data_IF_557430035624
#
_entry.id   IF_557430035624
#
_cell.length_a   1.000
_cell.length_b   1.000
_cell.length_c   1.000
_cell.angle_alpha   90.00
_cell.angle_beta   90.00
_cell.angle_gamma   90.00
#
_symmetry.space_group_name_H-M   'P 1'
#
loop_
_entity.id
_entity.type
_entity.pdbx_description
1 polymer ?
#
# COMPACT_ATOMS: atom_id res chain seq x y z
N UNK A 1 -0.65 9.81 27.16
CA UNK A 1 -1.91 9.46 27.67
C UNK A 1 -2.44 9.06 26.09
N UNK A 2 -3.62 7.89 26.05
CA UNK A 2 -4.43 7.49 25.13
C UNK A 2 -5.69 8.50 24.64
N UNK A 3 -5.66 9.27 23.32
CA UNK A 3 -6.57 10.15 23.17
C UNK A 3 -7.94 9.44 23.08
N UNK A 4 -9.42 10.07 24.16
CA UNK A 4 -10.61 9.86 23.84
C UNK A 4 -11.12 9.78 22.65
N UNK A 5 -12.04 8.92 22.17
CA UNK A 5 -12.82 8.96 20.81
C UNK A 5 -14.07 9.41 21.01
N UNK A 6 -14.79 9.93 20.34
CA UNK A 6 -15.76 10.63 20.06
C UNK A 6 -16.65 9.98 19.67
N UNK A 7 -16.63 9.17 18.91
CA UNK A 7 -17.76 8.72 18.20
C UNK A 7 -17.17 6.51 17.88
N UNK A 8 -18.25 5.56 18.47
CA UNK A 8 -18.54 4.44 18.05
C UNK A 8 -17.56 3.32 18.72
N UNK A 9 -17.76 2.59 19.35
CA UNK A 9 -17.36 1.46 19.24
C UNK A 9 -16.52 1.08 18.39
N UNK A 10 -14.79 0.74 18.45
CA UNK A 10 -13.75 0.98 18.19
C UNK A 10 -13.96 0.11 17.52
N UNK A 11 -12.74 -0.47 16.37
CA UNK A 11 -12.05 -1.20 15.59
C UNK A 11 -12.10 -2.65 16.16
N UNK A 12 -12.86 -3.54 16.20
CA UNK A 12 -13.26 -4.66 16.79
C UNK A 12 -11.84 -5.51 16.57
N UNK A 13 -11.26 -6.33 17.52
CA UNK A 13 -9.90 -6.81 17.38
C UNK A 13 -10.18 -8.47 16.41
N UNK A 14 -9.04 -8.31 16.04
CA UNK A 14 -8.91 -9.33 14.19
C UNK A 14 -9.29 -10.64 15.37
N UNK A 15 -10.23 -11.44 14.46
CA UNK A 15 -10.36 -12.66 15.06
C UNK A 15 -9.75 -13.84 14.32
N UNK A 16 -8.54 -13.56 13.43
CA UNK A 16 -8.10 -14.31 12.88
C UNK A 16 -8.24 -15.08 12.33
N UNK A 17 -10.00 -15.64 11.97
CA UNK A 17 -10.47 -16.66 11.57
C UNK A 17 -10.12 -17.35 10.39
N UNK A 18 -9.08 -16.95 9.40
CA UNK A 18 -8.98 -17.18 7.81
C UNK A 18 -7.82 -17.86 8.15
N UNK A 19 -7.62 -18.97 8.23
CA UNK A 19 -6.70 -20.68 7.90
C UNK A 19 -6.38 -20.41 6.49
N UNK A 20 -5.18 -19.76 5.87
CA UNK A 20 -4.44 -19.72 4.49
C UNK A 20 -4.00 -21.29 4.02
N UNK A 21 -4.22 -22.11 3.14
CA UNK A 21 -3.99 -23.15 2.60
C UNK A 21 -3.14 -23.32 1.67
N UNK A 22 -2.42 -24.10 1.02
CA UNK A 22 -1.21 -24.24 0.40
C UNK A 22 -2.14 -24.63 -1.12
N UNK A 23 -1.81 -24.40 -2.11
CA UNK A 23 -2.23 -24.69 -3.28
C UNK A 23 -2.00 -26.16 -4.07
N UNK A 24 -1.07 -26.66 -3.52
CA UNK A 24 -0.55 -28.15 -3.76
C UNK A 24 -1.56 -29.08 -3.13
N UNK A 25 -2.12 -28.36 -1.39
CA UNK A 25 -3.11 -29.38 -0.82
C UNK A 25 -4.40 -28.91 -1.50
N UNK A 26 -4.88 -27.74 -1.94
CA UNK A 26 -6.22 -27.56 -2.59
C UNK A 26 -6.46 -28.59 -3.78
N UNK A 27 -5.22 -28.81 -4.39
CA UNK A 27 -5.22 -29.73 -5.62
C UNK A 27 -5.19 -30.90 -5.31
N UNK A 28 -4.77 -31.73 -4.44
CA UNK A 28 -4.74 -33.18 -4.23
C UNK A 28 -6.36 -33.10 -3.65
N UNK A 29 -6.86 -32.43 -3.09
CA UNK A 29 -8.54 -31.94 -2.84
C UNK A 29 -9.60 -32.40 -3.94
N UNK A 30 -9.11 -31.27 -4.56
CA UNK A 30 -9.70 -30.94 -6.15
C UNK A 30 -9.60 -32.65 -6.75
N UNK A 31 -8.42 -33.63 -6.94
CA UNK A 31 -7.96 -34.51 -7.95
C UNK A 31 -8.46 -35.66 -7.30
N UNK A 32 -8.41 -35.48 -5.65
CA UNK A 32 -9.68 -36.98 -4.90
C UNK A 32 -11.41 -37.01 -5.12
N UNK A 33 -11.39 -35.35 -5.58
CA UNK A 33 -13.04 -35.59 -5.89
C UNK A 33 -13.13 -35.62 -7.29
N UNK A 34 -12.32 -35.16 -8.15
CA UNK A 34 -12.16 -35.61 -9.96
C UNK A 34 -11.80 -37.27 -9.88
N UNK A 35 -11.73 -37.75 -9.08
CA UNK A 35 -11.26 -39.44 -8.70
C UNK A 35 -13.34 -39.88 -8.45
N UNK A 36 -14.23 -39.57 -8.40
CA UNK A 36 -15.49 -39.56 -8.24
C UNK A 36 -15.63 -39.66 -6.93
N UNK A 37 -14.70 -39.05 -5.76
CA UNK A 37 -15.17 -39.29 -4.11
C UNK A 37 -16.06 -38.06 -4.29
N UNK A 38 -17.20 -38.55 -3.17
CA UNK A 38 -18.37 -37.39 -2.96
C UNK A 38 -17.78 -36.13 -1.93
N UNK A 39 -18.01 -35.09 -1.73
CA UNK A 39 -17.68 -33.83 -1.37
C UNK A 39 -17.86 -34.67 0.38
N UNK A 40 -18.62 -35.60 1.13
CA UNK A 40 -18.66 -36.05 2.04
C UNK A 40 -17.35 -36.86 2.58
N UNK A 41 -17.18 -37.78 1.72
CA UNK A 41 -15.94 -38.42 1.85
C UNK A 41 -14.74 -38.08 1.84
N UNK A 42 -14.54 -36.78 1.11
CA UNK A 42 -13.85 -36.23 0.66
C UNK A 42 -13.26 -35.18 2.45
N UNK A 43 -14.73 -34.57 2.40
CA UNK A 43 -14.37 -33.75 4.21
C UNK A 43 -13.72 -34.97 4.93
N UNK A 44 -14.43 -36.18 4.86
CA UNK A 44 -13.59 -37.03 6.25
C UNK A 44 -12.45 -37.60 6.30
N UNK A 45 -12.32 -37.70 5.09
CA UNK A 45 -10.49 -37.80 4.25
C UNK A 45 -9.59 -37.19 4.92
N UNK A 46 -9.83 -35.72 4.20
CA UNK A 46 -8.89 -34.70 4.56
C UNK A 46 -8.96 -34.06 5.56
N UNK A 47 -9.87 -34.22 6.54
CA UNK A 47 -10.42 -33.37 7.75
C UNK A 47 -10.86 -34.19 9.05
N UNK A 48 -11.42 -35.40 8.87
CA UNK A 48 -11.92 -36.21 10.00
C UNK A 48 -13.22 -36.01 9.86
N UNK A 49 -13.58 -35.94 11.12
CA UNK A 49 -14.76 -36.00 11.83
C UNK A 49 -15.32 -34.15 11.92
N UNK A 50 -15.94 -34.10 11.84
CA UNK A 50 -16.38 -32.51 11.96
C UNK A 50 -17.53 -32.23 12.30
N UNK A 51 -17.59 -31.10 12.90
CA UNK A 51 -18.92 -31.08 13.69
C UNK A 51 -19.92 -29.86 12.41
N UNK A 52 -21.41 -30.40 12.49
CA UNK A 52 -21.77 -29.63 11.50
C UNK A 52 -21.75 -28.30 10.80
N UNK A 53 -21.30 -27.22 11.50
CA UNK A 53 -20.95 -25.95 11.64
C UNK A 53 -19.40 -25.73 10.52
N UNK A 54 -18.66 -26.75 11.27
CA UNK A 54 -17.29 -26.99 10.54
C UNK A 54 -17.36 -27.23 9.61
N UNK A 55 -18.16 -28.68 8.89
CA UNK A 55 -18.61 -29.20 7.64
C UNK A 55 -18.99 -28.69 6.75
N UNK A 56 -19.93 -27.60 6.94
CA UNK A 56 -21.15 -27.26 6.30
C UNK A 56 -19.77 -25.53 6.01
N UNK A 57 -18.88 -25.38 6.58
CA UNK A 57 -17.95 -24.29 6.28
C UNK A 57 -16.87 -24.97 5.39
N UNK A 58 -16.40 -25.96 5.40
CA UNK A 58 -15.35 -26.66 4.49
C UNK A 58 -15.96 -26.86 3.39
N UNK A 59 -17.31 -27.66 3.19
CA UNK A 59 -17.95 -27.47 2.05
C UNK A 59 -17.65 -26.32 1.35
N UNK A 60 -18.49 -25.43 1.65
CA UNK A 60 -18.07 -23.51 1.06
C UNK A 60 -16.86 -23.40 0.42
N UNK A 61 -15.66 -24.03 1.65
CA UNK A 61 -14.19 -23.68 1.16
C UNK A 61 -14.04 -24.51 -0.28
N UNK A 62 -14.23 -26.12 -0.27
CA UNK A 62 -13.92 -26.81 -1.11
C UNK A 62 -14.56 -26.15 -2.77
N UNK A 63 -15.88 -25.93 -2.60
CA UNK A 63 -16.71 -25.43 -3.82
C UNK A 63 -15.99 -24.45 -4.60
N UNK A 64 -15.41 -23.23 -3.56
CA UNK A 64 -14.76 -22.44 -4.04
C UNK A 64 -13.52 -22.47 -4.67
N UNK A 65 -12.85 -23.47 -4.19
CA UNK A 65 -11.86 -24.02 -4.87
C UNK A 65 -12.07 -24.67 -6.41
N UNK A 66 -12.74 -25.76 -6.17
CA UNK A 66 -13.59 -26.42 -7.39
C UNK A 66 -14.02 -25.11 -8.86
N UNK A 67 -14.21 -24.12 -8.10
CA UNK A 67 -14.58 -22.80 -9.04
C UNK A 67 -13.81 -22.54 -9.63
N UNK A 68 -12.24 -22.22 -8.83
CA UNK A 68 -10.96 -21.74 -8.93
C UNK A 68 -10.05 -22.77 -9.68
N UNK A 69 -10.12 -24.33 -9.65
CA UNK A 69 -9.69 -25.04 -10.13
C UNK A 69 -8.35 -24.72 -11.50
N UNK A 70 -8.71 -24.14 -12.47
CA UNK A 70 -7.66 -23.71 -13.17
C UNK A 70 -6.76 -23.25 -12.77
N UNK A 71 -6.99 -21.42 -11.90
CA UNK A 71 -5.98 -21.05 -11.02
C UNK A 71 -5.07 -21.85 -9.63
N UNK A 72 -5.48 -22.80 -9.28
CA UNK A 72 -5.09 -23.61 -8.50
C UNK A 72 -4.03 -24.62 -9.21
N UNK A 73 -4.56 -25.12 -10.30
CA UNK A 73 -3.40 -25.66 -11.23
C UNK A 73 -2.44 -24.63 -12.28
N UNK A 74 -2.17 -23.78 -12.34
CA UNK A 74 -1.57 -22.71 -12.97
C UNK A 74 -0.73 -22.74 -11.93
N UNK A 75 -1.36 -22.09 -10.63
CA UNK A 75 -0.12 -21.91 -9.69
C UNK A 75 0.73 -22.97 -9.22
N UNK A 76 0.05 -24.98 -9.77
CA UNK A 76 1.21 -25.84 -9.10
C UNK A 76 2.25 -25.65 -10.63
N UNK A 77 1.48 -25.77 -11.69
CA UNK A 77 2.82 -25.40 -12.91
C UNK A 77 3.42 -24.91 -12.91
N UNK A 78 3.38 -23.78 -12.51
CA UNK A 78 4.43 -22.54 -12.20
C UNK A 78 5.19 -22.71 -10.98
N UNK A 79 5.20 -24.00 -10.29
CA UNK A 79 6.21 -23.98 -9.40
C UNK A 79 5.50 -23.52 -7.67
N UNK A 80 4.38 -22.80 -7.75
CA UNK A 80 4.17 -22.21 -6.71
C UNK A 80 3.28 -22.85 -5.80
N UNK A 81 3.06 -24.29 -5.66
CA UNK A 81 2.26 -24.81 -5.47
C UNK A 81 2.11 -24.43 -3.41
N UNK A 82 3.36 -24.33 -3.23
CA UNK A 82 3.17 -23.97 -1.48
C UNK A 82 2.85 -23.12 -1.45
N UNK A 83 2.78 -21.85 -2.03
CA UNK A 83 2.12 -20.66 -1.53
C UNK A 83 0.39 -20.41 -1.22
N UNK A 84 0.08 -20.00 -0.52
CA UNK A 84 -1.35 -20.01 0.28
C UNK A 84 -2.19 -18.93 -0.36
N UNK A 85 -1.59 -17.76 -1.52
CA UNK A 85 -2.41 -16.92 -2.15
C UNK A 85 -1.44 -16.41 -3.46
N UNK A 86 -2.07 -16.41 -4.49
CA UNK A 86 -1.38 -15.70 -5.23
C UNK A 86 -1.90 -14.66 -5.65
N UNK A 87 -0.67 -13.72 -5.69
CA UNK A 87 -1.31 -11.99 -6.39
C UNK A 87 -1.35 -11.81 -7.83
N UNK A 88 -1.68 -10.82 -8.79
CA UNK A 88 -1.83 -11.05 -10.05
C UNK A 88 0.13 -10.78 -10.37
N UNK A 89 0.43 -10.99 -11.35
CA UNK A 89 1.67 -10.47 -12.03
C UNK A 89 1.37 -8.79 -12.00
N UNK A 90 2.44 -8.10 -11.56
CA UNK A 90 2.57 -7.00 -12.14
C UNK A 90 2.03 -6.51 -10.42
N UNK A 91 1.73 -7.07 -9.46
CA UNK A 91 1.40 -6.18 -8.53
C UNK A 91 2.44 -5.96 -7.64
N UNK A 92 3.59 -7.24 -7.67
CA UNK A 92 4.75 -7.04 -6.73
C UNK A 92 6.04 -7.07 -7.47
N UNK A 93 5.96 -6.47 -8.57
CA UNK A 93 7.11 -5.94 -9.07
C UNK A 93 7.72 -5.01 -8.43
N UNK A 94 8.48 -4.84 -7.29
CA UNK A 94 9.21 -3.93 -6.95
C UNK A 94 10.55 -3.43 -7.79
N UNK A 95 10.61 -2.05 -7.99
CA UNK A 95 11.59 -1.57 -8.97
C UNK A 95 12.72 -2.27 -8.67
N UNK A 96 13.68 -2.19 -9.20
CA UNK A 96 15.14 -2.09 -8.67
C UNK A 96 15.68 -1.42 -7.81
N UNK A 97 16.77 -1.29 -7.17
CA UNK A 97 16.63 -0.34 -5.92
C UNK A 97 17.67 1.27 -6.77
N UNK A 98 18.49 0.84 -8.32
CA UNK A 98 18.85 1.74 -8.98
C UNK A 98 17.76 2.32 -9.36
N UNK A 99 16.86 2.66 -9.94
CA UNK A 99 15.72 2.43 -10.53
C UNK A 99 14.83 3.55 -9.46
N UNK A 100 14.87 3.14 -8.13
CA UNK A 100 13.57 3.19 -7.22
C UNK A 100 14.50 4.59 -6.39
N UNK A 101 16.17 4.87 -6.63
CA UNK A 101 16.69 6.09 -6.29
C UNK A 101 16.36 6.76 -7.31
N UNK A 102 16.56 6.88 -8.53
CA UNK A 102 16.32 7.61 -9.67
C UNK A 102 15.04 8.79 -9.52
N UNK A 103 13.56 7.66 -9.07
CA UNK A 103 12.53 8.21 -8.52
C UNK A 103 12.66 9.26 -7.44
N UNK A 104 13.34 8.92 -6.27
CA UNK A 104 13.80 9.53 -5.11
C UNK A 104 14.14 10.48 -5.60
N UNK A 105 15.33 10.86 -6.38
CA UNK A 105 16.15 12.04 -6.62
C UNK A 105 15.20 13.29 -7.37
N UNK A 106 14.43 12.46 -8.42
CA UNK A 106 13.06 12.97 -9.14
C UNK A 106 12.16 13.67 -8.37
N UNK A 107 11.78 13.33 -7.28
CA UNK A 107 10.84 13.64 -6.22
C UNK A 107 11.53 14.80 -5.18
N UNK A 108 12.85 14.74 -4.93
CA UNK A 108 13.46 16.08 -4.23
C UNK A 108 14.02 16.62 -4.91
N UNK A 109 14.30 16.74 -5.71
CA UNK A 109 14.22 17.95 -7.43
C UNK A 109 12.88 18.74 -7.09
N UNK A 110 11.40 18.40 -7.30
CA UNK A 110 10.65 18.59 -7.32
C UNK A 110 10.24 19.57 -6.00
N UNK A 111 10.50 19.21 -5.04
CA UNK A 111 10.60 19.34 -3.58
C UNK A 111 12.02 20.40 -3.37
N UNK A 112 12.68 20.62 -3.97
CA UNK A 112 13.42 21.82 -3.66
C UNK A 112 12.94 22.83 -5.03
N UNK A 113 12.46 22.77 -5.47
CA UNK A 113 11.60 23.96 -6.29
C UNK A 113 10.42 24.06 -5.65
N UNK A 114 9.94 23.63 -4.49
CA UNK A 114 8.65 23.90 -4.63
C UNK A 114 7.35 23.04 -4.88
N UNK A 115 7.45 22.55 -5.89
CA UNK A 115 6.69 21.80 -6.75
C UNK A 115 6.20 20.69 -5.69
N UNK A 116 4.80 20.14 -5.23
CA UNK A 116 4.69 19.32 -4.74
C UNK A 116 4.15 18.50 -5.78
N UNK A 117 4.48 17.00 -5.17
CA UNK A 117 4.64 15.41 -6.35
C UNK A 117 3.21 15.08 -6.01
N UNK A 118 2.21 15.14 -6.64
CA UNK A 118 0.89 14.19 -6.63
C UNK A 118 1.22 12.97 -6.86
N UNK A 119 0.04 12.05 -6.35
CA UNK A 119 0.32 10.72 -6.26
C UNK A 119 0.34 10.26 -7.78
N UNK A 120 -0.72 10.72 -8.50
CA UNK A 120 -1.06 10.28 -9.95
C UNK A 120 0.08 10.82 -10.76
N UNK A 121 1.28 11.72 -10.71
CA UNK A 121 2.22 12.12 -10.72
C UNK A 121 3.30 11.42 -10.79
N UNK A 122 3.64 10.72 -9.73
CA UNK A 122 4.61 9.61 -8.82
C UNK A 122 4.07 8.30 -10.21
N UNK A 123 2.96 8.25 -10.19
CA UNK A 123 2.61 6.75 -10.53
C UNK A 123 2.62 6.45 -12.42
N UNK A 124 2.73 7.65 -12.99
CA UNK A 124 3.22 7.89 -14.27
C UNK A 124 4.29 8.25 -14.69
N UNK A 125 5.06 8.84 -13.55
CA UNK A 125 7.16 8.56 -14.11
C UNK A 125 7.54 7.80 -13.27
N UNK A 126 6.77 6.96 -12.54
CA UNK A 126 7.62 5.23 -12.24
C UNK A 126 7.08 4.52 -12.97
N UNK A 127 6.12 4.84 -14.10
CA UNK A 127 5.93 3.62 -14.85
C UNK A 127 6.45 3.84 -16.34
N UNK A 128 6.96 5.42 -16.41
CA UNK A 128 7.81 5.60 -17.84
C UNK A 128 9.42 5.26 -17.27
N UNK A 129 9.48 5.46 -16.01
CA UNK A 129 10.98 5.36 -15.87
C UNK A 129 10.89 3.38 -15.28
N UNK A 130 10.13 2.58 -15.52
CA UNK A 130 10.22 1.10 -15.58
C UNK A 130 10.23 0.86 -17.19
N UNK A 131 9.64 1.35 -17.84
CA UNK A 131 9.68 0.87 -19.16
C UNK A 131 11.00 1.60 -19.84
N UNK A 132 11.47 2.75 -19.48
CA UNK A 132 13.19 2.94 -19.98
C UNK A 132 13.81 2.09 -19.65
N UNK A 133 13.50 1.65 -18.26
CA UNK A 133 14.44 0.14 -17.79
C UNK A 133 13.86 -1.01 -18.30
N UNK A 134 13.33 -1.27 -19.78
CA UNK A 134 12.72 -2.78 -19.76
C UNK A 134 11.75 -3.43 -18.95
N UNK A 135 10.98 -3.00 -17.99
CA UNK A 135 9.88 -3.05 -17.91
C UNK A 135 8.96 -3.12 -18.18
N UNK A 136 7.99 -3.49 -19.13
CA UNK A 136 6.97 -2.97 -19.59
C UNK A 136 5.79 -2.50 -18.51
N UNK A 137 4.79 -1.76 -19.35
CA UNK A 137 3.14 -1.67 -18.30
C UNK A 137 2.70 -2.42 -17.67
N UNK A 138 2.70 -3.51 -18.71
CA UNK A 138 1.78 -4.89 -17.95
C UNK A 138 2.72 -5.78 -16.79
N UNK A 139 3.66 -5.50 -16.52
CA UNK A 139 4.72 -6.04 -15.91
C UNK A 139 4.84 -5.19 -14.43
N UNK A 140 5.06 -3.72 -14.52
CA UNK A 140 4.87 -2.71 -13.68
C UNK A 140 3.80 -1.34 -14.01
N UNK A 141 2.59 -1.87 -12.97
CA UNK A 141 1.21 -1.08 -12.90
C UNK A 141 1.62 0.44 -11.73
N UNK A 142 2.52 0.14 -11.24
CA UNK A 142 2.41 1.55 -10.41
C UNK A 142 1.43 1.43 -8.87
N UNK A 143 0.74 0.27 -8.58
CA UNK A 143 -0.16 0.18 -8.18
C UNK A 143 -0.65 1.02 -6.27
N UNK A 144 -1.81 1.38 -6.42
CA UNK A 144 -1.64 1.87 -5.04
C UNK A 144 -1.34 1.99 -3.50
N UNK A 145 -1.14 0.30 -3.81
CA UNK A 145 -0.38 -0.76 -2.67
C UNK A 145 1.19 -0.36 -2.88
N UNK A 146 1.35 -0.41 -4.62
CA UNK A 146 3.34 0.05 -4.68
C UNK A 146 3.54 1.44 -4.59
N UNK A 147 2.92 2.12 -4.64
CA UNK A 147 2.97 3.65 -4.23
C UNK A 147 3.54 3.32 -2.82
N UNK A 148 2.16 3.12 -2.03
CA UNK A 148 2.31 3.01 -1.00
C UNK A 148 3.48 2.96 0.24
N UNK A 149 4.09 1.50 -0.54
CA UNK A 149 5.38 0.60 -0.09
C UNK A 149 6.51 1.49 -0.26
N UNK A 150 6.21 2.07 -1.53
CA UNK A 150 7.53 2.75 -2.05
C UNK A 150 7.82 3.97 -1.03
N UNK A 151 6.96 4.59 -0.91
CA UNK A 151 6.69 5.87 -0.15
C UNK A 151 7.15 5.48 1.39
N UNK A 152 6.98 4.67 2.10
CA UNK A 152 7.01 3.89 3.37
C UNK A 152 8.92 3.76 3.12
N UNK A 153 8.99 2.82 2.33
CA UNK A 153 10.51 2.36 1.99
C UNK A 153 11.65 3.77 2.17
N UNK A 154 11.08 4.08 1.26
CA UNK A 154 11.92 5.48 1.25
C UNK A 154 11.96 7.07 2.54
N UNK A 155 10.83 6.57 3.80
CA UNK A 155 10.39 7.47 4.47
C UNK A 155 9.92 8.67 4.09
N UNK A 156 9.27 8.86 2.98
CA UNK A 156 8.39 9.60 1.74
C UNK A 156 7.35 9.84 2.33
N UNK A 157 6.08 10.83 2.20
CA UNK A 157 4.62 11.60 2.44
C UNK A 157 4.45 12.26 1.49
N UNK A 158 3.07 12.18 0.91
CA UNK A 158 2.74 12.99 -0.01
C UNK A 158 2.45 14.68 1.20
N UNK A 159 3.28 15.65 0.44
CA UNK A 159 3.28 16.80 1.40
C UNK A 159 1.96 17.59 0.75
N UNK A 160 1.49 18.66 1.73
CA UNK A 160 0.56 19.46 0.94
C UNK A 160 1.46 20.36 0.77
N UNK A 161 1.05 21.77 0.73
CA UNK A 161 2.04 22.82 0.85
C UNK A 161 2.42 23.15 1.55
N UNK A 162 1.56 23.27 3.32
CA UNK A 162 2.58 23.80 3.86
C UNK A 162 3.57 23.03 4.69
N UNK A 163 3.48 21.50 4.51
CA UNK A 163 4.21 20.47 4.64
C UNK A 163 5.80 20.39 3.73
N UNK A 164 6.30 21.92 3.19
CA UNK A 164 7.05 21.99 1.83
C UNK A 164 8.30 22.84 2.61
N UNK A 165 7.52 23.55 3.01
CA UNK A 165 9.09 24.60 4.14
C UNK A 165 9.56 23.57 5.12
N UNK A 166 10.70 23.50 5.15
CA UNK A 166 11.70 22.98 6.33
C UNK A 166 11.38 24.24 7.41
N UNK A 167 11.67 23.64 8.55
CA UNK A 167 11.97 24.79 9.47
C UNK A 167 13.11 25.59 9.54
N UNK A 168 14.28 25.24 8.99
CA UNK A 168 15.14 26.32 8.09
C UNK A 168 14.94 27.20 7.39
N UNK A 169 13.89 26.94 6.26
CA UNK A 169 13.57 27.70 5.05
C UNK A 169 12.57 28.63 5.94
N UNK A 170 11.75 27.94 7.11
CA UNK A 170 10.72 28.72 7.78
C UNK A 170 11.70 30.08 8.47
N UNK A 171 12.45 29.82 9.28
CA UNK A 171 13.70 30.23 10.03
C UNK A 171 14.06 31.49 9.46
N UNK A 172 14.50 31.73 7.69
CA UNK A 172 15.11 31.78 6.97
C UNK A 172 13.89 33.46 6.37
N UNK A 173 12.58 32.28 6.00
CA UNK A 173 11.78 33.77 5.93
C UNK A 173 11.01 34.70 7.12
N UNK A 174 11.46 34.19 8.47
CA UNK A 174 10.86 34.42 9.82
C UNK A 174 11.71 36.53 10.03
N UNK A 175 13.08 35.60 9.81
CA UNK A 175 14.48 36.49 9.51
C UNK A 175 14.04 37.73 8.89
N UNK A 176 13.99 37.63 7.23
CA UNK A 176 13.52 38.18 6.18
C UNK A 176 12.72 39.20 6.40
N UNK A 177 11.80 38.92 7.02
CA UNK A 177 10.46 39.33 7.22
C UNK A 177 10.16 40.91 8.39
N UNK A 178 11.15 40.05 9.74
CA UNK A 178 11.42 40.80 10.55
C UNK A 178 12.64 41.66 10.55
N UNK A 179 13.08 41.84 9.48
CA UNK A 179 14.01 42.86 9.62
C UNK A 179 13.31 43.98 8.33
N UNK A 180 12.40 43.33 7.59
CA UNK A 180 11.71 44.68 6.88
C UNK A 180 10.87 44.57 7.55
N UNK A 181 9.86 44.44 8.56
CA UNK A 181 9.12 44.95 9.46
C UNK A 181 9.66 46.04 10.16
N UNK A 182 11.17 45.81 11.01
CA UNK A 182 12.25 46.95 11.65
C UNK A 182 12.31 48.00 10.58
N UNK A 183 12.82 48.12 8.89
CA UNK A 183 12.74 48.71 8.30
C UNK A 183 11.61 49.79 8.41
N UNK A 184 10.10 48.84 7.95
CA UNK A 184 9.09 50.13 8.03
C UNK A 184 9.09 50.52 9.02
N UNK A 185 9.15 50.22 10.21
CA UNK A 185 8.69 50.85 11.69
C UNK A 185 9.78 52.27 11.88
N UNK A 186 11.01 51.75 11.45
CA UNK A 186 11.71 53.14 11.36
C UNK A 186 11.70 54.10 10.30
N UNK A 187 11.23 53.63 8.95
CA UNK A 187 10.68 54.98 8.11
C UNK A 187 9.36 55.64 7.96
N UNK A 188 8.44 54.51 8.71
CA UNK A 188 6.91 55.39 8.85
C UNK A 188 6.96 56.02 10.28
N UNK A 189 8.15 55.73 11.17
CA UNK A 189 8.02 56.27 12.38
C UNK A 189 6.78 55.80 13.63
N UNK A 190 6.40 53.96 13.31
CA UNK A 190 5.54 53.37 13.92
C UNK A 190 6.15 52.79 15.15
N UNK A 191 5.13 53.99 16.32
CA UNK A 191 5.22 53.29 17.80
C UNK A 191 4.68 51.87 18.37
N UNK A 192 3.73 51.35 16.96
CA UNK A 192 3.23 50.46 17.98
C UNK A 192 2.85 49.25 16.44
N UNK A 193 3.22 48.21 16.46
CA UNK A 193 2.91 47.04 15.26
C UNK A 193 1.82 46.64 16.08
N UNK A 194 0.96 45.93 15.36
CA UNK A 194 -0.35 45.01 15.72
C UNK A 194 -0.52 43.77 14.65
N UNK A 195 -0.53 42.17 15.11
CA UNK A 195 -0.68 41.71 14.38
C UNK A 195 -2.32 41.43 13.65
N UNK A 196 -2.63 41.07 12.77
CA UNK A 196 -3.70 41.07 12.19
C UNK A 196 -4.93 40.47 12.78
N UNK A 197 -4.80 39.38 13.93
CA UNK A 197 -5.74 38.73 14.30
C UNK A 197 -5.91 39.61 15.72
N UNK A 198 -5.12 40.38 16.14
CA UNK A 198 -5.38 41.41 17.90
C UNK A 198 -6.84 42.18 17.20
N UNK A 199 -8.05 42.00 16.91
CA UNK A 199 -9.59 42.39 17.38
C UNK A 199 -9.77 42.49 18.61
#
# INVERSE_FOLDING_TARGET
MHRPRINGTGRQPRKYCRISVAYIHNKQVIDYIGAGNSLYETINYFYGELDHKQRRAKKKQINKWIAQEHRIRDACSSGRETHRNLRHRGEVIVLPKSIEEGIVRWINTLRQEGVPVSRSMLQMYAKDVANDNGIPFAQFGASSTCIKLFLRRHKLSFCTRQGQTTPADAEEAAAKFRAEVLQIMIEKECTMVYNADQT
#
